data_IF_850492274385
#
_entry.id   IF_850492274385
#
_cell.length_a   1.000
_cell.length_b   1.000
_cell.length_c   1.000
_cell.angle_alpha   90.00
_cell.angle_beta   90.00
_cell.angle_gamma   90.00
#
_symmetry.space_group_name_H-M   'P 1'
#
loop_
_entity.id
_entity.type
_entity.pdbx_description
1 polymer ?
#
# COMPACT_ATOMS: atom_id res chain seq x y z
N UNK A 1 -23.92 -9.48 -32.12
CA UNK A 1 -23.66 -10.55 -31.34
C UNK A 1 -21.58 -10.73 -31.33
N UNK A 2 -21.17 -10.35 -30.57
CA UNK A 2 -21.20 -10.02 -29.31
C UNK A 2 -20.14 -8.86 -28.61
N UNK A 3 -20.27 -8.50 -27.36
CA UNK A 3 -20.03 -7.18 -27.13
C UNK A 3 -18.19 -7.54 -26.52
N UNK A 4 -17.50 -6.56 -26.80
CA UNK A 4 -16.12 -6.43 -25.88
C UNK A 4 -16.11 -5.23 -26.00
N UNK A 5 -16.64 -4.36 -24.63
CA UNK A 5 -16.47 -3.20 -23.82
C UNK A 5 -14.86 -2.57 -24.48
N UNK A 6 -14.42 -1.34 -24.76
CA UNK A 6 -13.11 -1.08 -24.19
C UNK A 6 -12.97 -1.11 -22.90
N UNK A 7 -11.93 -2.22 -22.77
CA UNK A 7 -11.26 -2.26 -20.89
C UNK A 7 -10.51 -1.04 -20.53
N UNK A 8 -11.36 -0.04 -19.56
CA UNK A 8 -10.30 0.95 -19.29
C UNK A 8 -9.42 0.94 -18.97
N UNK A 9 -8.31 0.58 -20.04
CA UNK A 9 -7.27 0.69 -19.78
C UNK A 9 -6.19 2.27 -19.59
N UNK A 10 -6.90 3.04 -18.73
CA UNK A 10 -6.91 4.92 -18.82
C UNK A 10 -6.38 5.52 -17.61
N UNK A 11 -5.38 5.88 -17.65
CA UNK A 11 -5.02 6.87 -16.35
C UNK A 11 -4.02 6.06 -15.30
N UNK A 12 -2.73 6.13 -15.28
CA UNK A 12 -1.87 6.82 -15.33
C UNK A 12 -0.40 6.44 -14.66
N UNK A 13 0.75 7.52 -15.57
CA UNK A 13 2.24 6.54 -15.73
C UNK A 13 2.65 7.40 -14.41
N UNK A 14 1.96 6.67 -12.97
CA UNK A 14 3.11 7.36 -12.08
C UNK A 14 3.78 5.88 -11.75
N UNK A 15 4.63 5.56 -12.71
CA UNK A 15 5.60 4.90 -13.04
C UNK A 15 6.86 4.53 -12.23
N UNK A 16 6.66 3.17 -10.90
CA UNK A 16 7.59 2.73 -10.49
C UNK A 16 8.52 1.78 -11.54
N UNK A 17 9.93 2.79 -11.54
CA UNK A 17 10.94 1.78 -12.39
C UNK A 17 10.67 0.23 -12.91
N UNK A 18 9.90 -0.47 -11.73
CA UNK A 18 10.54 -2.22 -12.19
C UNK A 18 9.39 -2.45 -12.92
N UNK A 19 8.31 -1.57 -13.37
CA UNK A 19 7.59 -2.56 -14.13
C UNK A 19 6.38 -2.73 -13.29
N UNK A 20 6.38 -3.10 -12.37
CA UNK A 20 5.05 -4.06 -11.37
C UNK A 20 3.83 -3.53 -11.18
N UNK A 21 3.37 -4.37 -11.45
CA UNK A 21 1.35 -4.03 -10.84
C UNK A 21 1.33 -4.67 -9.70
N UNK A 22 0.56 -4.40 -8.67
CA UNK A 22 -0.10 -5.08 -7.30
C UNK A 22 -1.32 -5.03 -6.91
N UNK A 23 -2.33 -5.44 -6.83
CA UNK A 23 -3.09 -5.45 -6.44
C UNK A 23 -3.55 -4.40 -4.82
N UNK A 24 -4.36 -3.16 -5.29
CA UNK A 24 -3.99 -2.28 -3.69
C UNK A 24 -4.64 -2.76 -2.86
N UNK A 25 -4.60 -3.06 -1.84
CA UNK A 25 -5.44 -3.09 -0.58
C UNK A 25 -6.72 -1.88 -0.79
N UNK A 26 -5.91 -0.43 -0.21
CA UNK A 26 -6.88 0.83 -0.56
C UNK A 26 -7.96 0.95 -1.77
N UNK A 27 -7.32 0.87 -2.65
CA UNK A 27 -8.04 1.32 -4.23
C UNK A 27 -8.94 -0.09 -4.71
N UNK A 28 -8.47 -1.08 -4.43
CA UNK A 28 -8.84 -2.57 -4.67
C UNK A 28 -8.50 -2.55 -6.48
N UNK A 29 -7.99 -2.17 -6.84
CA UNK A 29 -7.66 -2.09 -8.06
C UNK A 29 -5.91 -2.31 -8.51
N UNK A 30 -5.46 -2.96 -9.48
CA UNK A 30 -4.22 -3.33 -10.14
C UNK A 30 -3.91 -1.43 -10.47
N UNK A 31 -2.66 -1.55 -9.53
CA UNK A 31 -1.69 -0.33 -9.77
C UNK A 31 -0.44 -0.76 -9.49
N UNK A 32 0.42 0.04 -9.96
CA UNK A 32 2.00 0.34 -9.95
C UNK A 32 1.96 0.12 -9.00
N UNK A 33 3.05 -0.67 -8.03
CA UNK A 33 3.95 -1.49 -7.13
C UNK A 33 5.26 -0.95 -6.60
N UNK A 34 5.00 -0.54 -5.18
CA UNK A 34 6.41 0.07 -4.91
C UNK A 34 7.50 -0.47 -5.37
N UNK A 35 8.73 0.30 -5.78
CA UNK A 35 9.80 0.02 -6.51
C UNK A 35 10.74 -1.09 -5.11
N UNK A 36 10.60 -0.97 -4.19
CA UNK A 36 11.46 -1.45 -3.07
C UNK A 36 10.52 -1.32 -1.60
N UNK A 37 10.78 -2.25 -0.97
CA UNK A 37 10.00 -2.48 0.79
C UNK A 37 10.38 -1.36 1.08
N UNK A 38 9.45 -0.41 1.45
CA UNK A 38 9.77 0.88 2.59
C UNK A 38 9.72 0.75 4.04
N UNK A 39 9.94 -0.66 4.53
CA UNK A 39 10.39 -0.65 5.37
C UNK A 39 10.57 -2.67 5.93
N UNK A 40 11.94 -2.82 7.02
CA UNK A 40 12.44 -4.23 6.90
C UNK A 40 11.30 -4.84 7.64
N UNK A 41 11.05 -6.42 7.65
CA UNK A 41 10.74 -7.52 8.18
C UNK A 41 8.97 -7.48 7.65
N UNK A 42 8.16 -8.44 7.70
CA UNK A 42 7.23 -9.28 7.39
C UNK A 42 5.96 -7.41 6.99
N UNK A 43 5.88 -6.71 7.65
CA UNK A 43 4.82 -5.82 7.39
C UNK A 43 5.34 -5.21 6.15
N UNK A 44 6.68 -4.53 5.86
CA UNK A 44 7.47 -4.01 4.56
C UNK A 44 7.01 -5.07 3.52
N UNK A 45 7.14 -6.32 3.68
CA UNK A 45 6.84 -7.41 2.48
C UNK A 45 5.83 -7.31 1.92
N UNK A 46 4.88 -7.45 3.13
CA UNK A 46 3.14 -7.32 2.51
C UNK A 46 2.83 -5.79 2.22
N UNK A 47 3.64 -4.89 2.34
CA UNK A 47 3.29 -3.33 2.13
C UNK A 47 3.64 -3.45 0.72
N UNK A 48 5.27 -4.10 0.19
CA UNK A 48 5.68 -3.92 -1.01
C UNK A 48 4.39 -5.64 -1.79
N UNK A 49 3.92 -6.31 -1.17
CA UNK A 49 3.10 -7.12 -2.17
C UNK A 49 1.65 -6.61 -2.36
N UNK A 50 1.06 -5.69 -1.58
CA UNK A 50 -0.23 -5.23 -1.75
C UNK A 50 -0.23 -3.67 -1.87
N UNK A 51 0.36 -2.87 -1.74
CA UNK A 51 0.39 -1.48 -1.47
C UNK A 51 0.90 -0.82 -3.11
N UNK A 52 0.32 0.14 -3.68
CA UNK A 52 0.47 0.59 -4.61
C UNK A 52 1.11 2.12 -4.47
N UNK A 53 2.01 2.32 -5.27
CA UNK A 53 2.86 3.79 -5.10
C UNK A 53 1.64 4.41 -5.17
N UNK A 54 0.88 4.55 -5.71
CA UNK A 54 -0.37 5.51 -5.16
C UNK A 54 -1.20 5.79 -4.18
N UNK A 55 -0.92 4.61 -3.45
CA UNK A 55 -1.48 4.66 -1.58
C UNK A 55 -0.33 4.81 -0.69
N UNK A 56 1.06 4.92 -1.36
CA UNK A 56 2.15 5.26 -0.11
C UNK A 56 2.32 6.27 -0.27
N UNK A 57 2.01 7.09 -0.95
CA UNK A 57 2.65 8.67 -1.07
C UNK A 57 0.95 9.29 -0.28
N UNK A 58 -0.23 8.64 -0.37
CA UNK A 58 -0.91 8.74 0.86
C UNK A 58 -0.72 8.76 2.18
N UNK A 59 -0.30 7.85 2.27
CA UNK A 59 0.43 7.42 3.88
C UNK A 59 1.61 8.36 3.64
N UNK A 60 2.53 8.50 3.09
CA UNK A 60 3.47 9.75 3.27
C UNK A 60 2.81 10.90 3.57
N UNK A 61 2.15 11.36 3.37
CA UNK A 61 1.23 12.70 3.65
C UNK A 61 0.77 12.23 5.09
N UNK A 62 0.10 11.47 5.14
CA UNK A 62 -0.37 10.88 6.55
C UNK A 62 0.79 10.73 7.57
N UNK A 63 1.72 9.89 7.45
CA UNK A 63 2.64 9.62 8.49
C UNK A 63 3.82 11.14 8.81
N UNK A 64 3.49 12.09 7.49
CA UNK A 64 3.99 13.26 8.13
C UNK A 64 3.32 14.29 8.73
N UNK A 65 2.03 13.95 8.88
CA UNK A 65 0.37 14.68 10.12
C UNK A 65 0.96 13.95 11.20
N UNK A 66 0.95 12.65 11.11
CA UNK A 66 1.54 11.82 12.48
C UNK A 66 2.49 12.44 13.69
N UNK A 67 3.66 12.45 12.53
CA UNK A 67 4.91 12.90 13.27
C UNK A 67 5.23 14.65 14.09
N UNK A 68 3.87 15.47 12.69
CA UNK A 68 3.63 16.63 13.60
C UNK A 68 3.16 16.58 14.43
N UNK A 69 2.08 16.12 14.57
CA UNK A 69 0.80 16.51 15.77
C UNK A 69 1.19 15.55 17.22
N UNK A 70 2.09 14.52 16.95
CA UNK A 70 2.51 13.96 17.91
C UNK A 70 4.54 14.49 18.29
N UNK A 71 4.59 15.52 17.67
CA UNK A 71 6.15 15.91 17.49
C UNK A 71 7.12 14.84 18.09
N UNK A 72 6.80 13.58 17.24
CA UNK A 72 7.64 12.58 16.66
C UNK A 72 8.67 12.80 15.96
N UNK A 73 9.83 11.99 16.06
CA UNK A 73 10.98 12.14 15.41
C UNK A 73 11.56 10.69 14.50
N UNK A 74 11.30 10.74 13.43
CA UNK A 74 11.40 9.21 12.71
C UNK A 74 12.55 8.36 12.91
N UNK A 75 13.00 8.67 13.48
CA UNK A 75 14.62 7.97 14.22
C UNK A 75 13.96 7.74 15.95
N UNK A 76 13.11 8.03 16.16
CA UNK A 76 12.60 7.18 17.89
C UNK A 76 12.42 6.04 17.51
N UNK A 77 12.82 5.03 18.91
CA UNK A 77 11.86 4.13 18.38
C UNK A 77 10.14 3.93 18.35
N UNK A 78 9.83 4.69 19.13
CA UNK A 78 8.54 5.08 19.64
C UNK A 78 7.90 5.78 18.08
N UNK A 79 8.33 6.47 17.69
CA UNK A 79 8.11 6.75 16.63
C UNK A 79 7.95 6.02 15.70
N UNK A 80 8.71 4.81 15.26
CA UNK A 80 8.59 3.99 14.36
C UNK A 80 7.43 2.86 15.02
N UNK A 81 7.39 2.38 16.31
CA UNK A 81 6.26 1.87 16.50
C UNK A 81 4.66 2.18 16.17
N UNK A 82 5.33 3.05 16.55
CA UNK A 82 3.27 4.38 16.28
C UNK A 82 3.41 4.22 15.10
N UNK A 83 4.44 4.64 14.19
CA UNK A 83 4.14 4.75 12.51
C UNK A 83 3.98 3.27 12.03
N UNK A 84 4.26 2.43 12.25
CA UNK A 84 4.01 1.18 12.08
C UNK A 84 2.33 0.25 12.47
N UNK A 85 2.37 0.95 13.48
CA UNK A 85 1.14 0.50 14.05
C UNK A 85 -0.15 1.03 13.02
N UNK A 86 0.02 2.89 13.14
CA UNK A 86 -0.85 3.64 12.01
C UNK A 86 -0.89 2.88 10.99
N UNK A 87 0.24 2.24 10.00
CA UNK A 87 0.45 2.25 8.91
C UNK A 87 -0.39 0.71 8.41
N UNK A 88 -0.32 -0.36 9.70
CA UNK A 88 -1.08 -1.59 9.75
C UNK A 88 -2.74 -1.06 9.48
N UNK A 89 -2.84 -0.21 10.37
CA UNK A 89 -4.26 0.52 10.45
C UNK A 89 -4.88 1.16 9.34
N UNK A 90 -4.06 2.04 8.68
CA UNK A 90 -4.17 2.36 7.43
C UNK A 90 -4.95 1.55 6.24
N UNK A 91 -3.76 0.77 6.13
CA UNK A 91 -3.83 -0.47 5.02
C UNK A 91 -4.18 -1.30 5.27
N UNK A 92 -4.57 -1.88 6.52
CA UNK A 92 -5.13 -3.34 6.71
C UNK A 92 -6.23 -2.92 8.23
N UNK A 93 -6.13 -2.26 8.85
CA UNK A 93 -7.05 -1.87 9.70
C UNK A 93 -8.93 -1.89 8.93
N UNK A 94 -9.34 -1.26 9.82
CA UNK A 94 -11.34 -1.13 9.57
C UNK A 94 -11.41 -0.90 8.26
N UNK A 95 -10.88 0.01 7.47
CA UNK A 95 -11.07 0.28 6.30
C UNK A 95 -10.31 -1.08 4.87
N UNK A 96 -9.80 -1.81 5.31
CA UNK A 96 -9.36 -2.71 4.72
C UNK A 96 -9.71 -4.07 4.65
N UNK A 97 -11.07 -4.20 5.40
CA UNK A 97 -11.53 -5.52 5.50
C UNK A 97 -11.43 -5.85 4.02
N UNK A 98 -11.29 -7.62 3.85
CA UNK A 98 -11.09 -8.53 2.90
C UNK A 98 -12.09 -9.44 3.91
N UNK A 99 -13.26 -10.14 4.01
CA UNK A 99 -13.82 -11.24 4.46
C UNK A 99 -13.13 -12.74 4.60
N UNK A 100 -13.35 -13.00 6.02
CA UNK A 100 -12.73 -14.10 6.23
C UNK A 100 -12.86 -15.42 5.42
N UNK A 101 -12.19 -14.99 4.41
CA UNK A 101 -11.38 -16.27 2.98
C UNK A 101 -10.46 -15.80 2.08
N UNK A 102 -9.93 -14.54 2.49
CA UNK A 102 -9.09 -14.45 1.40
C UNK A 102 -7.65 -15.22 1.84
N UNK A 103 -7.02 -16.36 0.81
CA UNK A 103 -6.02 -16.92 1.12
C UNK A 103 -5.23 -16.46 -0.46
N UNK A 104 -4.39 -16.06 0.03
CA UNK A 104 -3.21 -15.26 -0.94
C UNK A 104 -2.51 -16.97 -1.03
N UNK A 105 -3.19 -17.21 -2.61
CA UNK A 105 -2.41 -18.80 -2.81
C UNK A 105 -1.24 -18.16 -3.09
N UNK A 106 0.43 -18.85 -2.77
CA UNK A 106 1.53 -18.96 -2.88
C UNK A 106 1.52 -18.96 -4.25
N UNK A 107 1.87 -18.39 -5.25
CA UNK A 107 2.71 -18.73 -6.30
C UNK A 107 3.85 -19.58 -6.34
N UNK A 108 3.58 -21.07 -6.38
CA UNK A 108 5.26 -21.70 -6.77
C UNK A 108 5.31 -21.59 -8.28
#
# INVERSE_FOLDING_TARGET
MDDCAPTPQDAAPTGNKSGRTVQCVKFQKELPGLDAPPWPGDLGQRIYDTVSTQAWKLWEERMKMILNEYRLMPWQKEAQEIIAKQMEDFFFGEGAALPPGYVPEQAK
#
